data_IF_351358706149
#
_entry.id   IF_351358706149
#
_cell.length_a   1.000
_cell.length_b   1.000
_cell.length_c   1.000
_cell.angle_alpha   90.00
_cell.angle_beta   90.00
_cell.angle_gamma   90.00
#
_symmetry.space_group_name_H-M   'P 1'
#
loop_
_entity.id
_entity.type
_entity.pdbx_description
1 polymer ?
#
# COMPACT_ATOMS: atom_id res chain seq x y z
N UNK A 1 -51.97 24.92 41.95
CA UNK A 1 -50.84 24.23 42.41
C UNK A 1 -49.57 24.22 40.86
N UNK A 2 -49.02 25.86 40.66
CA UNK A 2 -47.89 25.82 39.81
C UNK A 2 -46.86 25.57 40.29
N UNK A 3 -46.07 24.27 40.10
CA UNK A 3 -44.73 24.42 39.89
C UNK A 3 -43.75 25.21 39.00
N UNK A 4 -42.86 26.04 39.50
CA UNK A 4 -42.24 26.96 38.90
C UNK A 4 -41.12 26.05 38.48
N UNK A 5 -40.63 25.68 37.56
CA UNK A 5 -38.91 25.05 37.24
C UNK A 5 -38.25 26.18 37.28
N UNK A 6 -37.03 26.41 37.92
CA UNK A 6 -35.93 27.16 37.94
C UNK A 6 -34.88 26.62 37.00
N UNK A 7 -35.06 26.87 35.59
CA UNK A 7 -33.99 26.65 34.67
C UNK A 7 -32.73 27.24 35.22
N UNK A 8 -31.51 26.86 35.68
CA UNK A 8 -30.28 27.13 36.09
C UNK A 8 -29.57 27.62 35.12
N UNK A 9 -29.23 29.06 34.96
CA UNK A 9 -28.60 30.17 34.15
C UNK A 9 -26.91 29.58 34.02
N UNK A 10 -26.54 28.33 34.00
CA UNK A 10 -24.94 27.90 35.02
C UNK A 10 -24.34 27.69 33.16
N UNK A 11 -24.72 28.21 32.30
CA UNK A 11 -24.19 28.55 30.71
C UNK A 11 -23.60 29.73 30.76
N UNK A 12 -22.93 29.81 31.45
CA UNK A 12 -21.77 31.21 31.68
C UNK A 12 -20.50 30.10 30.70
N UNK A 13 -19.97 30.94 29.61
CA UNK A 13 -19.04 30.89 29.15
C UNK A 13 -17.86 30.07 28.88
N UNK A 14 -17.59 28.82 28.76
CA UNK A 14 -16.49 28.52 28.23
C UNK A 14 -15.87 29.04 26.87
N UNK A 15 -15.58 30.26 26.85
CA UNK A 15 -14.89 31.14 25.43
C UNK A 15 -14.14 29.17 25.05
N UNK A 16 -14.16 29.46 23.72
CA UNK A 16 -13.41 28.65 23.35
C UNK A 16 -11.94 28.48 23.40
N UNK A 17 -11.28 27.54 24.20
CA UNK A 17 -9.61 27.77 24.10
C UNK A 17 -9.47 28.31 22.75
N UNK A 18 -8.58 29.28 23.30
CA UNK A 18 -7.82 29.90 21.35
C UNK A 18 -7.10 28.27 21.14
N UNK A 19 -7.20 28.41 19.72
CA UNK A 19 -6.82 26.90 19.07
C UNK A 19 -5.42 26.64 19.41
N UNK A 20 -5.32 25.48 20.35
CA UNK A 20 -3.97 25.25 20.48
C UNK A 20 -2.43 25.55 19.32
N UNK A 21 -1.99 26.04 19.82
CA UNK A 21 -0.85 26.67 18.23
C UNK A 21 -0.68 24.89 17.22
N UNK A 22 -1.25 25.22 15.92
CA UNK A 22 -1.56 24.35 15.18
C UNK A 22 -0.07 23.60 15.26
N UNK A 23 -0.17 22.52 15.67
CA UNK A 23 1.44 21.61 15.40
C UNK A 23 1.77 21.87 14.05
N UNK A 24 3.54 21.89 13.83
CA UNK A 24 3.82 22.00 12.76
C UNK A 24 3.85 20.27 11.88
N UNK A 25 4.24 20.51 10.73
CA UNK A 25 4.65 19.42 10.14
C UNK A 25 5.58 18.38 10.48
N UNK A 26 6.57 19.38 10.45
CA UNK A 26 7.37 18.82 11.28
C UNK A 26 7.34 17.79 13.05
N UNK A 27 6.28 18.69 13.06
CA UNK A 27 6.14 17.96 14.61
C UNK A 27 5.06 16.88 14.50
N UNK A 28 4.29 16.87 13.67
CA UNK A 28 3.44 16.37 13.08
C UNK A 28 4.24 14.54 12.76
N UNK A 29 5.02 14.44 12.07
CA UNK A 29 5.93 13.45 11.61
C UNK A 29 6.89 13.24 12.71
N UNK A 30 7.46 13.81 13.36
CA UNK A 30 7.86 13.27 14.62
C UNK A 30 7.23 12.52 15.58
N UNK A 31 6.05 12.79 15.45
CA UNK A 31 4.99 12.46 16.31
C UNK A 31 4.32 10.67 15.59
N UNK A 32 4.30 10.99 14.28
CA UNK A 32 3.61 10.01 13.42
C UNK A 32 4.07 8.51 14.25
N UNK A 33 3.35 7.46 14.60
CA UNK A 33 3.64 6.26 15.22
C UNK A 33 2.98 5.32 14.84
N UNK A 34 3.82 4.18 13.59
CA UNK A 34 2.85 2.91 12.97
C UNK A 34 2.53 2.32 14.37
N UNK A 35 3.08 2.43 16.11
CA UNK A 35 2.81 1.55 16.59
C UNK A 35 2.86 2.23 17.63
N UNK A 36 1.53 2.40 18.24
CA UNK A 36 0.80 3.18 19.37
C UNK A 36 1.93 3.22 20.74
N UNK A 37 2.79 1.75 20.90
CA UNK A 37 3.30 1.66 22.21
C UNK A 37 4.99 1.41 21.42
N UNK A 38 6.31 1.80 21.88
CA UNK A 38 7.81 1.65 21.97
C UNK A 38 7.59 0.21 21.71
N UNK A 39 7.60 -0.69 23.20
CA UNK A 39 7.42 -1.94 22.78
C UNK A 39 6.75 -2.96 21.88
N UNK A 40 5.98 -2.39 21.25
CA UNK A 40 5.31 -3.19 20.26
C UNK A 40 6.08 -2.81 18.83
N UNK A 41 6.74 -1.66 18.63
CA UNK A 41 7.53 -1.66 17.47
C UNK A 41 9.06 -1.98 17.43
N UNK A 42 9.68 -2.07 18.74
CA UNK A 42 11.00 -3.00 19.04
C UNK A 42 10.16 -4.16 18.57
N UNK A 43 9.38 -5.00 18.87
CA UNK A 43 8.96 -6.38 18.88
C UNK A 43 8.97 -6.73 17.60
N UNK A 44 8.41 -5.27 16.75
CA UNK A 44 7.95 -5.77 15.21
C UNK A 44 9.35 -5.89 14.27
N UNK A 45 9.97 -4.70 14.73
CA UNK A 45 11.48 -4.58 14.25
C UNK A 45 12.31 -5.83 14.55
N UNK A 46 12.57 -6.49 15.88
CA UNK A 46 12.67 -7.65 15.89
C UNK A 46 12.16 -8.90 15.09
N UNK A 47 10.88 -8.72 15.18
CA UNK A 47 10.08 -9.90 14.58
C UNK A 47 10.78 -11.22 13.47
N UNK A 48 11.12 -10.32 12.56
CA UNK A 48 11.97 -11.11 11.39
C UNK A 48 13.35 -12.09 11.99
N UNK A 49 13.64 -11.13 12.55
CA UNK A 49 15.26 -12.20 12.86
C UNK A 49 14.97 -12.95 14.44
N UNK A 50 13.53 -12.69 14.73
CA UNK A 50 13.44 -14.23 15.82
C UNK A 50 12.87 -15.13 15.15
N UNK A 51 12.20 -14.59 14.16
CA UNK A 51 11.37 -15.99 12.93
C UNK A 51 12.27 -16.86 12.63
N UNK A 52 13.27 -16.06 11.94
CA UNK A 52 14.60 -16.88 11.05
C UNK A 52 15.35 -17.22 12.34
N UNK A 53 15.49 -17.14 13.63
CA UNK A 53 16.66 -17.63 14.61
C UNK A 53 15.95 -18.66 15.20
N UNK A 54 14.73 -18.25 15.32
CA UNK A 54 13.82 -19.31 15.69
C UNK A 54 14.05 -20.93 14.91
N UNK A 55 13.23 -20.44 13.73
CA UNK A 55 13.27 -21.60 12.09
C UNK A 55 14.74 -22.49 12.08
N UNK A 56 15.76 -21.43 12.20
CA UNK A 56 17.24 -21.81 11.73
C UNK A 56 17.37 -23.15 13.09
N UNK A 57 16.96 -22.77 14.39
CA UNK A 57 17.11 -23.76 15.77
C UNK A 57 16.39 -25.18 15.67
N UNK A 58 15.07 -24.86 14.60
CA UNK A 58 14.28 -25.92 14.98
C UNK A 58 14.85 -26.76 13.65
N UNK A 59 15.38 -26.40 12.77
CA UNK A 59 15.60 -27.10 11.30
C UNK A 59 17.05 -27.71 11.75
N UNK A 60 17.70 -27.22 12.69
CA UNK A 60 18.96 -27.59 13.61
C UNK A 60 18.37 -28.93 14.13
N UNK A 61 17.60 -28.71 14.90
CA UNK A 61 17.02 -29.90 15.86
C UNK A 61 16.99 -30.70 15.82
N UNK A 62 16.07 -30.85 14.16
CA UNK A 62 15.22 -31.55 13.55
C UNK A 62 16.29 -32.52 12.75
N UNK A 63 17.32 -31.60 12.48
CA UNK A 63 18.46 -32.41 11.66
C UNK A 63 19.33 -33.42 12.33
N UNK A 64 19.51 -32.77 13.75
CA UNK A 64 20.35 -33.52 14.71
C UNK A 64 19.33 -34.84 15.17
N UNK A 65 18.30 -34.91 15.04
CA UNK A 65 17.46 -36.18 15.34
C UNK A 65 17.17 -36.69 14.30
N UNK A 66 17.75 -36.57 12.73
CA UNK A 66 17.61 -37.60 11.86
C UNK A 66 16.31 -37.23 10.70
N UNK A 67 15.64 -36.12 11.30
CA UNK A 67 14.76 -35.59 10.55
C UNK A 67 15.13 -34.88 9.42
N UNK A 68 14.58 -34.86 7.92
CA UNK A 68 14.39 -34.41 6.62
C UNK A 68 14.87 -32.83 6.82
N UNK A 69 15.91 -31.84 6.57
CA UNK A 69 15.50 -30.80 6.21
C UNK A 69 13.99 -30.59 5.76
N UNK A 70 13.04 -29.19 6.25
CA UNK A 70 11.38 -29.17 5.76
C UNK A 70 12.13 -27.57 4.63
N UNK A 71 12.55 -28.01 3.59
CA UNK A 71 13.04 -26.97 2.91
C UNK A 71 11.33 -26.00 2.73
N UNK A 72 10.24 -26.61 2.60
CA UNK A 72 9.17 -25.75 2.25
C UNK A 72 8.79 -24.34 3.63
N UNK A 73 9.00 -25.26 5.33
CA UNK A 73 8.91 -24.46 6.12
C UNK A 73 10.02 -23.20 6.14
N UNK A 74 11.41 -23.51 5.77
CA UNK A 74 12.58 -22.82 5.78
C UNK A 74 12.06 -21.40 4.98
N UNK A 75 12.28 -21.73 3.51
CA UNK A 75 11.43 -21.20 2.65
C UNK A 75 10.26 -20.01 3.37
N UNK A 76 9.06 -20.40 3.68
CA UNK A 76 7.95 -19.73 4.40
C UNK A 76 8.43 -18.49 5.53
N UNK A 77 9.47 -19.42 5.83
CA UNK A 77 9.44 -18.51 7.35
C UNK A 77 10.32 -17.14 6.42
N UNK A 78 11.37 -17.66 5.51
CA UNK A 78 11.89 -16.60 5.01
C UNK A 78 11.22 -15.46 4.18
N UNK A 79 10.03 -16.09 3.46
CA UNK A 79 9.20 -15.31 2.41
C UNK A 79 8.39 -13.96 4.09
N UNK A 80 7.73 -14.77 5.10
CA UNK A 80 7.10 -13.82 6.08
C UNK A 80 8.33 -12.90 6.60
N UNK A 81 9.58 -13.17 6.75
CA UNK A 81 10.13 -12.55 7.35
C UNK A 81 10.78 -11.11 6.18
N UNK A 82 10.94 -11.70 4.69
CA UNK A 82 11.27 -10.40 4.10
C UNK A 82 9.93 -9.99 3.65
N UNK A 83 8.49 -10.47 3.85
CA UNK A 83 7.48 -9.49 3.96
C UNK A 83 6.97 -8.65 4.96
N UNK A 84 7.56 -8.79 6.11
CA UNK A 84 7.10 -8.25 7.68
C UNK A 84 8.55 -6.80 7.90
N UNK A 85 9.83 -7.67 7.03
CA UNK A 85 10.86 -6.33 6.74
C UNK A 85 10.68 -5.19 5.93
N UNK A 86 9.97 -5.68 4.83
CA UNK A 86 9.29 -5.00 3.40
C UNK A 86 7.93 -3.54 4.14
N UNK A 87 7.35 -4.36 4.85
CA UNK A 87 6.24 -3.81 5.35
C UNK A 87 6.36 -2.52 6.48
N UNK A 88 7.97 -2.71 7.44
CA UNK A 88 8.94 -1.45 7.92
C UNK A 88 9.22 -0.70 6.76
N UNK A 89 10.03 -1.00 6.16
CA UNK A 89 10.28 0.36 4.96
C UNK A 89 8.68 0.93 4.32
N UNK A 90 7.70 0.15 3.92
CA UNK A 90 6.95 1.11 3.32
C UNK A 90 5.78 1.73 4.67
N UNK A 91 6.30 1.56 5.73
CA UNK A 91 5.93 2.33 6.93
C UNK A 91 6.63 3.82 6.94
N UNK A 92 7.86 3.24 6.78
CA UNK A 92 9.13 4.76 6.87
C UNK A 92 8.73 5.72 5.64
N UNK A 93 8.62 5.08 4.77
CA UNK A 93 7.96 5.65 3.37
C UNK A 93 6.85 6.40 3.36
N UNK A 94 5.81 6.06 3.80
CA UNK A 94 4.75 6.83 3.96
C UNK A 94 4.69 7.68 4.46
N UNK A 95 4.83 8.78 5.39
CA UNK A 95 4.89 10.28 5.98
C UNK A 95 5.81 10.70 5.46
N UNK A 96 7.32 10.31 4.78
CA UNK A 96 8.11 10.79 3.89
C UNK A 96 8.15 11.07 2.62
N UNK A 97 6.66 10.31 1.69
CA UNK A 97 6.39 10.46 0.33
C UNK A 97 5.33 11.61 0.80
N UNK A 98 4.53 11.87 2.06
CA UNK A 98 3.17 12.93 1.67
C UNK A 98 4.17 14.19 2.48
N UNK A 99 6.17 14.25 2.70
CA UNK A 99 6.17 14.81 2.92
C UNK A 99 7.23 15.85 2.14
N UNK A 100 7.91 14.76 0.86
CA UNK A 100 8.51 15.38 -0.18
C UNK A 100 7.45 16.16 -1.24
N UNK A 101 6.28 15.65 -1.46
CA UNK A 101 4.90 15.95 -1.83
C UNK A 101 4.64 17.44 -1.50
N UNK A 102 4.48 17.87 -0.08
CA UNK A 102 4.67 19.03 0.32
C UNK A 102 5.66 20.09 0.07
N UNK A 103 7.39 19.78 0.34
CA UNK A 103 8.23 20.46 0.10
C UNK A 103 8.38 20.80 -1.43
N UNK A 104 7.65 19.79 -2.70
CA UNK A 104 7.95 20.02 -3.62
C UNK A 104 6.32 20.93 -4.38
N UNK A 105 5.69 21.30 -3.12
CA UNK A 105 4.57 22.12 -3.54
C UNK A 105 3.55 22.23 -4.22
N UNK A 106 3.57 20.26 -4.18
CA UNK A 106 2.36 19.46 -5.52
C UNK A 106 1.44 19.41 -4.21
N UNK A 107 1.20 19.20 -2.78
CA UNK A 107 -0.10 19.82 -2.17
C UNK A 107 -0.81 20.84 -2.22
N UNK A 108 -1.53 21.26 -2.73
CA UNK A 108 -2.35 21.90 -2.03
C UNK A 108 -3.05 22.00 -1.86
N UNK A 109 -3.93 22.82 -0.88
CA UNK A 109 -5.37 22.89 -0.40
C UNK A 109 -6.44 23.25 -1.49
N UNK A 110 -7.21 23.31 -0.96
CA UNK A 110 -8.44 23.67 -2.34
C UNK A 110 -8.02 25.61 -2.19
N UNK A 111 -7.92 25.64 -3.87
CA UNK A 111 -7.78 27.31 -4.00
C UNK A 111 -8.35 28.01 -3.21
N UNK A 112 -9.59 28.11 -2.22
CA UNK A 112 -9.71 28.97 -1.10
C UNK A 112 -9.52 29.16 -0.10
N UNK A 113 -7.98 28.23 0.65
CA UNK A 113 -8.05 27.89 1.94
C UNK A 113 -6.94 28.19 2.39
N UNK A 114 -5.71 28.50 1.37
CA UNK A 114 -4.06 29.33 1.71
C UNK A 114 -3.76 27.71 2.32
N UNK A 115 -2.08 28.74 1.84
CA UNK A 115 -1.02 27.84 2.75
C UNK A 115 -1.25 26.82 4.17
N UNK A 116 -1.59 27.74 5.29
CA UNK A 116 -2.02 27.43 6.32
C UNK A 116 -3.55 26.44 6.86
N UNK A 117 -3.67 26.56 5.78
CA UNK A 117 -4.92 25.30 6.26
C UNK A 117 -4.74 24.02 4.96
N UNK A 118 -3.65 24.31 3.96
CA UNK A 118 -2.81 22.93 3.63
C UNK A 118 -2.23 22.27 4.60
N UNK A 119 -1.62 22.81 5.44
CA UNK A 119 -0.77 22.45 6.66
C UNK A 119 -1.84 21.72 7.56
N UNK A 120 -2.83 22.53 7.91
CA UNK A 120 -3.55 21.71 9.01
C UNK A 120 -3.93 20.83 8.74
N UNK A 121 -4.41 20.57 7.81
CA UNK A 121 -4.98 19.54 6.59
C UNK A 121 -4.14 18.41 6.33
N UNK A 122 -3.22 18.75 6.02
CA UNK A 122 -1.97 17.58 6.35
C UNK A 122 -1.90 16.70 7.55
N UNK A 123 -1.81 17.47 9.09
CA UNK A 123 -1.33 17.21 9.94
C UNK A 123 -2.68 16.32 10.37
N UNK A 124 -3.84 16.53 10.02
CA UNK A 124 -5.17 16.13 10.16
C UNK A 124 -5.13 14.31 9.98
N UNK A 125 -4.90 14.80 8.33
CA UNK A 125 -4.46 13.77 7.40
C UNK A 125 -3.44 12.59 8.44
N UNK A 126 -2.34 12.96 8.34
CA UNK A 126 -1.42 12.09 9.20
C UNK A 126 -2.25 11.40 10.62
N UNK A 127 -2.49 12.55 11.92
CA UNK A 127 -3.50 11.90 12.93
C UNK A 127 -4.68 10.76 12.80
N UNK A 128 -5.35 10.82 11.44
CA UNK A 128 -6.56 10.25 11.26
C UNK A 128 -5.50 8.85 10.39
N UNK A 129 -4.45 8.85 9.76
CA UNK A 129 -4.20 7.86 9.32
C UNK A 129 -3.53 7.08 10.55
N UNK A 130 -2.36 7.69 11.42
CA UNK A 130 -2.11 7.24 12.39
C UNK A 130 -3.16 6.26 13.15
N UNK A 131 -4.78 6.51 13.96
CA UNK A 131 -5.85 6.60 14.27
C UNK A 131 -5.94 5.15 13.28
N UNK A 132 -6.39 5.33 11.94
CA UNK A 132 -6.74 4.17 11.59
C UNK A 132 -5.51 2.77 11.42
N UNK A 133 -4.48 3.28 11.27
CA UNK A 133 -3.73 2.08 11.29
C UNK A 133 -3.51 1.52 12.99
N UNK A 134 -3.68 2.27 13.58
CA UNK A 134 -3.97 1.19 15.31
C UNK A 134 -5.03 0.83 15.49
N UNK A 135 -6.51 1.29 14.46
CA UNK A 135 -7.85 0.74 15.07
C UNK A 135 -8.01 -1.10 15.21
N UNK A 136 -9.15 -1.07 15.97
CA UNK A 136 -9.66 -2.61 16.29
C UNK A 136 -9.94 -3.25 15.60
N UNK A 137 -10.06 -2.92 14.32
CA UNK A 137 -10.31 -3.93 12.60
C UNK A 137 -8.98 -4.35 12.59
N UNK A 138 -8.00 -3.97 13.26
CA UNK A 138 -6.36 -5.30 12.95
C UNK A 138 -6.82 -6.46 13.61
N UNK A 139 -7.42 -6.62 14.74
CA UNK A 139 -8.07 -7.84 15.40
C UNK A 139 -8.94 -8.63 14.94
N UNK A 140 -9.71 -8.27 14.25
CA UNK A 140 -10.88 -8.84 13.21
C UNK A 140 -10.14 -9.70 12.31
N UNK A 141 -9.01 -9.00 11.49
CA UNK A 141 -8.31 -9.12 10.38
C UNK A 141 -7.18 -10.31 11.12
N UNK A 142 -6.12 -10.01 12.42
CA UNK A 142 -5.98 -11.23 13.04
C UNK A 142 -6.77 -12.50 13.26
N UNK A 143 -7.87 -12.84 13.58
CA UNK A 143 -8.84 -13.51 14.19
C UNK A 143 -8.81 -14.06 12.72
N UNK A 144 -9.31 -13.38 11.27
CA UNK A 144 -9.90 -13.74 9.88
C UNK A 144 -8.36 -14.76 9.34
N UNK A 145 -7.02 -14.15 9.95
CA UNK A 145 -6.04 -14.93 9.60
C UNK A 145 -5.74 -16.17 10.45
N UNK A 146 -6.23 -16.36 11.47
CA UNK A 146 -6.33 -17.52 12.41
C UNK A 146 -7.13 -18.42 11.59
N UNK A 147 -8.51 -18.33 11.35
CA UNK A 147 -8.97 -18.91 10.83
C UNK A 147 -8.88 -19.80 9.41
N UNK A 148 -8.07 -18.52 8.48
CA UNK A 148 -7.50 -19.08 7.07
C UNK A 148 -6.60 -20.01 7.88
N UNK A 149 -5.58 -19.96 8.83
CA UNK A 149 -4.24 -20.90 9.25
C UNK A 149 -4.86 -22.09 9.38
N UNK A 150 -6.16 -22.11 10.36
CA UNK A 150 -6.91 -23.28 10.78
C UNK A 150 -7.11 -23.70 9.98
N UNK A 151 -8.10 -23.15 8.62
CA UNK A 151 -8.65 -24.01 7.33
C UNK A 151 -7.87 -24.20 6.68
N UNK A 152 -6.38 -24.27 6.21
CA UNK A 152 -5.66 -24.51 5.36
C UNK A 152 -4.73 -25.95 5.99
N UNK A 153 -4.44 -25.79 7.31
CA UNK A 153 -3.87 -26.89 8.28
C UNK A 153 -4.53 -27.79 8.77
N UNK A 154 -6.06 -27.66 8.89
CA UNK A 154 -6.74 -28.78 9.43
C UNK A 154 -6.96 -30.05 8.61
N UNK A 155 -6.55 -30.22 7.35
CA UNK A 155 -6.77 -31.49 6.71
C UNK A 155 -5.36 -31.92 6.64
N UNK A 156 -4.14 -31.44 7.23
CA UNK A 156 -2.71 -31.74 7.21
C UNK A 156 -2.32 -32.75 8.69
N UNK A 157 -3.42 -33.07 9.50
CA UNK A 157 -3.57 -34.13 10.52
C UNK A 157 -3.29 -33.45 12.24
N UNK A 158 -4.49 -32.80 11.78
CA UNK A 158 -4.76 -32.25 13.09
C UNK A 158 -5.98 -33.28 13.53
N UNK A 159 -6.28 -34.39 13.25
CA UNK A 159 -7.45 -35.24 13.67
C UNK A 159 -8.75 -34.20 14.18
N UNK A 160 -9.46 -34.92 14.72
CA UNK A 160 -10.83 -34.11 15.03
C UNK A 160 -10.67 -34.11 16.58
N UNK A 161 -11.09 -33.09 17.28
CA UNK A 161 -10.84 -32.65 18.65
C UNK A 161 -11.13 -33.47 19.74
N UNK A 162 -12.10 -34.43 19.25
CA UNK A 162 -12.40 -35.37 20.35
C UNK A 162 -11.29 -36.56 19.88
N UNK A 163 -10.29 -36.59 19.16
CA UNK A 163 -9.05 -37.38 19.50
C UNK A 163 -7.69 -36.88 20.18
N UNK A 164 -7.54 -35.69 20.36
CA UNK A 164 -6.98 -34.93 21.20
C UNK A 164 -7.12 -35.35 22.65
N UNK A 165 -8.05 -35.36 22.74
CA UNK A 165 -8.36 -35.58 24.49
C UNK A 165 -7.81 -36.71 24.63
N UNK A 166 -8.37 -38.38 23.87
CA UNK A 166 -7.22 -39.23 23.96
C UNK A 166 -6.21 -39.40 23.65
N UNK A 167 -5.50 -38.75 23.06
CA UNK A 167 -3.60 -38.45 22.21
C UNK A 167 -3.12 -37.78 23.70
N UNK A 168 -4.05 -36.58 24.03
CA UNK A 168 -3.39 -36.14 25.28
C UNK A 168 -3.09 -37.30 26.37
N UNK A 169 -4.07 -37.75 26.90
CA UNK A 169 -4.21 -38.88 27.52
C UNK A 169 -3.19 -39.81 27.73
N UNK A 170 -2.43 -40.37 26.68
CA UNK A 170 -2.34 -41.81 25.94
C UNK A 170 -0.75 -40.86 25.58
N UNK A 171 -0.30 -40.18 25.50
CA UNK A 171 1.07 -39.84 24.93
C UNK A 171 1.39 -38.58 25.43
N UNK A 172 2.44 -38.62 26.47
CA UNK A 172 2.71 -37.08 26.91
C UNK A 172 3.53 -36.19 25.77
N UNK A 173 3.70 -36.77 24.58
CA UNK A 173 4.66 -36.28 23.17
C UNK A 173 3.66 -35.24 22.48
N UNK A 174 1.93 -35.40 22.93
CA UNK A 174 0.56 -34.87 22.38
C UNK A 174 0.72 -33.48 22.76
N UNK A 175 1.40 -33.08 23.84
CA UNK A 175 0.94 -31.69 24.20
C UNK A 175 2.67 -30.97 23.12
N UNK A 176 3.14 -31.82 22.72
CA UNK A 176 4.04 -31.03 21.85
C UNK A 176 3.72 -30.62 20.69
N UNK A 177 2.40 -31.40 20.22
CA UNK A 177 1.68 -31.17 19.20
C UNK A 177 0.58 -29.21 19.18
N UNK A 178 0.49 -29.80 20.16
CA UNK A 178 -0.92 -28.92 20.46
C UNK A 178 0.26 -27.64 20.76
N UNK A 179 0.86 -27.09 21.53
CA UNK A 179 1.55 -25.85 21.46
C UNK A 179 2.10 -25.80 20.24
N UNK A 180 2.62 -26.55 19.27
CA UNK A 180 3.00 -26.58 17.98
C UNK A 180 1.77 -25.84 17.31
N UNK A 181 0.41 -26.57 17.53
CA UNK A 181 -0.13 -25.94 16.49
C UNK A 181 -1.06 -24.16 17.26
N UNK A 182 -1.01 -24.04 18.48
CA UNK A 182 -1.15 -23.01 19.07
C UNK A 182 -0.02 -22.11 18.57
N UNK A 183 1.14 -22.20 18.53
CA UNK A 183 1.98 -21.35 17.85
C UNK A 183 1.81 -21.22 16.10
N UNK A 184 1.22 -22.12 15.37
CA UNK A 184 0.90 -21.93 14.63
C UNK A 184 -0.41 -20.89 14.40
N UNK A 185 -1.54 -21.31 14.75
CA UNK A 185 -2.52 -19.87 15.24
C UNK A 185 -2.65 -19.03 15.30
N UNK A 186 -1.16 -18.84 16.85
CA UNK A 186 -1.00 -17.48 16.68
C UNK A 186 -0.27 -16.49 15.85
N UNK A 187 0.73 -17.07 14.92
CA UNK A 187 1.34 -16.99 13.90
C UNK A 187 0.18 -16.50 13.06
N UNK A 188 -0.99 -17.08 12.70
CA UNK A 188 -1.76 -17.04 11.74
C UNK A 188 -2.71 -15.28 12.47
N UNK A 189 -2.77 -15.09 13.28
CA UNK A 189 -3.08 -14.30 14.24
C UNK A 189 -2.11 -12.94 13.51
N UNK A 190 -0.95 -13.12 14.19
CA UNK A 190 -0.18 -12.52 13.87
C UNK A 190 -0.23 -11.77 12.30
N UNK A 191 0.20 -12.69 11.36
CA UNK A 191 0.06 -12.01 10.08
C UNK A 191 -1.40 -11.29 9.79
N UNK A 192 -2.52 -11.59 9.75
CA UNK A 192 -3.75 -11.14 9.55
C UNK A 192 -3.45 -9.99 10.37
N UNK A 193 -3.33 -9.60 11.63
CA UNK A 193 -3.06 -8.26 12.10
C UNK A 193 -2.32 -7.10 11.88
N UNK A 194 -1.20 -8.13 10.85
CA UNK A 194 -0.06 -7.26 10.16
C UNK A 194 -0.51 -7.05 8.90
N UNK A 195 -1.26 -7.84 8.29
CA UNK A 195 -1.75 -7.77 7.14
C UNK A 195 -2.87 -6.04 6.71
N UNK A 196 -3.62 -5.85 7.75
CA UNK A 196 -4.45 -4.83 8.16
C UNK A 196 -3.77 -3.71 7.92
N UNK A 197 -2.59 -3.29 8.39
CA UNK A 197 -2.01 -1.83 8.17
C UNK A 197 -1.36 -1.70 6.89
N UNK A 198 -0.86 -2.09 6.15
CA UNK A 198 -1.28 -2.28 4.65
C UNK A 198 -2.33 -1.97 3.67
N UNK A 199 -3.13 -2.28 4.16
CA UNK A 199 -5.03 -2.00 3.81
C UNK A 199 -5.29 -0.65 4.77
N UNK A 200 -4.85 -0.29 5.89
CA UNK A 200 -5.06 0.90 6.31
C UNK A 200 -4.67 1.89 5.00
N UNK A 201 -2.98 1.78 5.04
CA UNK A 201 -2.27 2.43 4.30
C UNK A 201 -3.16 3.01 2.82
N UNK A 202 -3.66 1.93 2.33
CA UNK A 202 -4.31 1.59 1.11
C UNK A 202 -5.65 2.46 0.83
N UNK A 203 -6.53 2.83 2.31
CA UNK A 203 -7.57 3.32 2.27
C UNK A 203 -6.81 4.82 2.47
N UNK A 204 -6.16 5.05 3.20
CA UNK A 204 -5.62 6.66 3.25
C UNK A 204 -4.65 6.79 1.85
N UNK A 205 -4.04 6.16 1.01
CA UNK A 205 -3.62 6.43 -0.40
C UNK A 205 -4.49 6.71 -1.01
N UNK A 206 -5.95 6.26 -0.76
CA UNK A 206 -7.02 6.47 -1.56
C UNK A 206 -7.89 7.15 -1.44
N UNK A 207 -7.62 7.95 -0.17
CA UNK A 207 -8.26 8.91 0.08
C UNK A 207 -7.18 10.46 0.14
N UNK A 208 -6.24 10.07 -0.18
CA UNK A 208 -5.27 11.42 -0.33
C UNK A 208 -6.04 12.41 -1.60
N UNK A 209 -6.61 11.70 -2.40
CA UNK A 209 -7.23 12.27 -3.76
C UNK A 209 -7.95 13.08 -3.72
N UNK A 210 -8.99 12.71 -2.83
CA UNK A 210 -10.07 13.37 -2.43
C UNK A 210 -9.78 14.66 -1.09
N UNK A 211 -8.65 14.39 -0.40
CA UNK A 211 -8.53 15.73 0.89
C UNK A 211 -7.52 16.84 -0.17
N UNK A 212 -6.55 16.30 -0.97
CA UNK A 212 -5.16 17.09 -1.68
C UNK A 212 -5.73 17.55 -2.84
N UNK A 213 -5.89 18.86 -3.56
CA UNK A 213 -5.53 19.04 -4.70
C UNK A 213 -3.82 18.78 -5.17
N UNK A 214 -3.53 18.06 -5.86
CA UNK A 214 -2.02 18.09 -7.00
C UNK A 214 -1.94 18.79 -7.48
N UNK A 215 -0.80 19.46 -7.68
CA UNK A 215 -0.01 20.39 -8.94
C UNK A 215 0.90 20.12 -9.80
N UNK A 216 0.09 19.54 -10.73
CA UNK A 216 1.26 18.62 -11.66
C UNK A 216 2.49 19.00 -12.12
N UNK A 217 3.98 18.69 -11.37
CA UNK A 217 4.61 19.56 -12.46
C UNK A 217 4.76 18.79 -13.76
N UNK A 218 4.82 19.17 -14.92
CA UNK A 218 4.48 18.37 -16.02
C UNK A 218 6.23 18.75 -16.70
N UNK A 219 7.00 19.16 -16.34
CA UNK A 219 8.60 19.19 -16.32
C UNK A 219 9.32 18.00 -15.43
N UNK A 220 8.88 17.24 -14.51
CA UNK A 220 9.00 16.33 -13.89
C UNK A 220 9.54 15.13 -14.79
N UNK A 221 11.20 14.90 -14.59
CA UNK A 221 11.57 13.53 -15.09
C UNK A 221 11.01 12.74 -14.81
N UNK A 222 10.20 12.25 -13.36
CA UNK A 222 9.46 10.92 -13.28
C UNK A 222 8.32 10.57 -14.69
N UNK A 223 7.86 11.02 -15.48
CA UNK A 223 7.15 11.16 -16.38
C UNK A 223 5.25 11.13 -15.06
N UNK A 224 5.34 11.49 -14.04
CA UNK A 224 4.27 10.89 -13.13
C UNK A 224 3.85 11.94 -12.63
N UNK A 225 4.69 13.40 -12.88
CA UNK A 225 3.68 14.89 -12.38
C UNK A 225 4.47 14.97 -10.99
N UNK A 226 5.74 14.47 -10.66
CA UNK A 226 6.05 14.61 -9.75
C UNK A 226 5.56 13.81 -8.20
N UNK A 227 4.93 13.01 -8.84
CA UNK A 227 3.92 11.77 -7.90
C UNK A 227 3.86 10.67 -7.81
N UNK A 228 5.47 10.33 -8.47
CA UNK A 228 5.68 8.67 -8.26
C UNK A 228 6.14 8.40 -6.76
N UNK A 229 6.02 9.06 -5.41
CA UNK A 229 6.62 8.31 -4.83
C UNK A 229 4.92 8.07 -3.89
N UNK A 230 3.97 8.60 -4.49
CA UNK A 230 2.94 7.52 -3.95
C UNK A 230 2.42 6.27 -5.00
N UNK A 231 3.01 6.10 -6.18
CA UNK A 231 3.22 4.95 -7.16
C UNK A 231 4.46 4.07 -5.91
N UNK A 232 5.20 4.52 -5.63
CA UNK A 232 6.34 4.03 -4.84
C UNK A 232 5.49 2.75 -3.80
N UNK A 233 4.88 4.31 -3.31
CA UNK A 233 3.74 3.18 -1.87
C UNK A 233 2.95 2.17 -1.86
N UNK A 234 1.95 2.34 -3.68
CA UNK A 234 1.25 1.53 -3.82
C UNK A 234 1.90 0.10 -4.34
N UNK A 235 3.03 0.32 -4.82
CA UNK A 235 4.27 -1.24 -5.26
C UNK A 235 4.74 -1.43 -4.35
N UNK A 236 4.89 -0.71 -3.27
CA UNK A 236 5.52 -1.96 -1.99
C UNK A 236 4.11 -2.13 -0.95
N UNK A 237 2.81 -1.51 -1.04
CA UNK A 237 2.11 -2.54 -0.38
C UNK A 237 1.69 -3.85 -1.49
N UNK A 238 1.34 -4.09 -2.74
CA UNK A 238 1.23 -4.82 -3.40
C UNK A 238 2.77 -5.76 -3.29
N UNK A 239 3.45 -5.26 -3.05
CA UNK A 239 5.14 -6.27 -2.75
C UNK A 239 4.82 -7.23 -1.13
N UNK A 240 4.13 -6.67 -0.26
CA UNK A 240 4.25 -7.39 1.12
C UNK A 240 2.92 -8.32 0.81
N UNK A 241 1.90 -8.19 -0.68
CA UNK A 241 0.93 -9.10 -0.70
C UNK A 241 1.61 -10.26 -1.39
N UNK A 242 2.35 -9.45 -2.42
CA UNK A 242 2.96 -10.91 -3.72
C UNK A 242 3.76 -11.45 -2.68
N UNK A 243 4.26 -11.01 -1.72
CA UNK A 243 5.60 -12.57 -1.12
C UNK A 243 4.59 -13.83 -0.83
N UNK A 244 3.26 -13.87 0.16
CA UNK A 244 3.26 -14.82 -0.25
C UNK A 244 2.26 -15.50 -1.11
N UNK A 245 2.32 -14.87 -2.35
CA UNK A 245 1.66 -15.47 -3.93
C UNK A 245 2.49 -16.01 -4.32
N UNK A 246 3.98 -15.15 -4.36
CA UNK A 246 5.38 -15.81 -4.88
C UNK A 246 5.66 -17.11 -4.21
N UNK A 247 5.36 -17.60 -2.79
CA UNK A 247 5.48 -18.55 -2.16
C UNK A 247 4.79 -19.22 -1.93
N UNK A 248 3.48 -19.18 -2.15
CA UNK A 248 2.47 -20.51 -2.68
C UNK A 248 1.94 -20.54 -3.92
N UNK A 249 2.52 -20.04 -5.02
CA UNK A 249 2.98 -20.20 -6.79
C UNK A 249 3.45 -20.90 -6.42
N UNK A 250 5.19 -20.68 -6.37
CA UNK A 250 6.34 -21.28 -6.45
C UNK A 250 6.33 -23.10 -6.05
N UNK A 251 5.17 -23.04 -4.85
CA UNK A 251 5.37 -24.41 -3.90
C UNK A 251 4.81 -24.90 -4.76
N UNK A 252 3.47 -24.46 -5.11
CA UNK A 252 1.73 -25.12 -6.36
C UNK A 252 2.86 -25.38 -7.74
N UNK A 253 3.92 -24.94 -8.27
CA UNK A 253 4.52 -25.51 -9.45
C UNK A 253 5.48 -26.06 -9.09
N UNK A 254 6.44 -26.34 -7.67
CA UNK A 254 7.20 -27.47 -7.54
C UNK A 254 6.53 -28.84 -7.13
N UNK A 255 5.21 -28.64 -6.99
CA UNK A 255 4.31 -30.10 -6.51
C UNK A 255 3.42 -30.47 -7.93
N UNK A 256 3.59 -29.74 -8.77
CA UNK A 256 2.88 -30.16 -9.92
C UNK A 256 3.87 -30.44 -10.61
N UNK A 257 5.22 -30.23 -10.87
CA UNK A 257 6.39 -30.47 -11.46
C UNK A 257 7.12 -31.42 -11.43
N UNK A 258 6.87 -32.40 -10.06
CA UNK A 258 7.18 -33.52 -9.11
C UNK A 258 8.64 -32.94 -8.87
N UNK A 259 9.09 -31.82 -8.57
CA UNK A 259 10.96 -31.58 -8.53
C UNK A 259 10.50 -32.10 -6.41
N UNK A 260 9.40 -31.77 -5.89
CA UNK A 260 9.06 -31.98 -4.58
C UNK A 260 8.32 -33.69 -4.33
N UNK A 261 8.62 -34.49 -4.00
CA UNK A 261 7.36 -35.43 -3.46
C UNK A 261 7.06 -35.23 -1.97
N UNK A 262 6.71 -34.62 -1.35
CA UNK A 262 6.52 -34.48 0.26
C UNK A 262 5.18 -35.69 0.81
N UNK A 263 5.94 -36.12 1.68
CA UNK A 263 4.96 -37.46 2.14
C UNK A 263 3.70 -36.91 2.76
N UNK A 264 2.59 -37.13 2.04
CA UNK A 264 1.49 -36.98 3.02
C UNK A 264 0.39 -35.74 1.76
N UNK A 265 1.12 -35.09 1.23
CA UNK A 265 0.35 -34.22 0.23
C UNK A 265 0.30 -34.27 -0.78
N UNK A 266 -0.68 -35.38 -1.30
CA UNK A 266 -1.05 -35.81 -2.15
C UNK A 266 -2.35 -35.18 -3.22
N UNK A 267 -2.74 -34.14 -1.94
CA UNK A 267 -4.01 -33.41 -2.16
C UNK A 267 -3.92 -31.56 -2.25
N UNK A 268 -2.54 -31.56 -2.23
CA UNK A 268 -2.63 -29.93 -1.62
C UNK A 268 -2.09 -29.00 -2.68
N UNK A 269 -2.04 -29.67 -3.65
CA UNK A 269 -1.68 -28.93 -5.51
C UNK A 269 -2.76 -27.62 -5.35
N UNK A 270 -4.20 -28.00 -5.29
CA UNK A 270 -5.35 -27.09 -5.55
C UNK A 270 -5.34 -25.90 -4.60
N UNK A 271 -5.47 -26.09 -2.95
CA UNK A 271 -5.50 -25.40 -2.00
C UNK A 271 -4.18 -24.26 -2.02
N UNK A 272 -2.82 -24.28 -2.48
CA UNK A 272 -1.82 -23.50 -2.68
C UNK A 272 -1.90 -22.91 -3.94
N UNK A 273 -2.50 -23.47 -5.47
CA UNK A 273 -2.88 -22.21 -5.95
C UNK A 273 -3.92 -21.10 -6.05
N UNK A 274 -5.19 -21.99 -5.33
CA UNK A 274 -5.89 -20.75 -4.99
C UNK A 274 -5.96 -20.04 -3.92
N UNK A 275 -4.83 -20.08 -2.55
CA UNK A 275 -4.32 -19.13 -2.05
C UNK A 275 -3.35 -18.13 -3.13
N UNK A 276 -2.65 -18.98 -4.02
CA UNK A 276 -1.90 -18.22 -4.49
C UNK A 276 -2.47 -16.81 -5.69
N UNK A 277 -3.72 -17.48 -6.03
CA UNK A 277 -4.34 -16.62 -6.77
C UNK A 277 -5.12 -15.61 -6.16
N UNK A 278 -5.63 -15.73 -4.84
CA UNK A 278 -6.31 -14.28 -3.70
C UNK A 278 -5.39 -13.50 -3.64
N UNK A 279 -4.00 -14.38 -3.01
CA UNK A 279 -2.92 -13.55 -2.79
C UNK A 279 -2.62 -12.45 -3.85
N UNK A 280 -2.48 -13.07 -5.31
CA UNK A 280 -2.39 -12.18 -6.47
C UNK A 280 -3.31 -11.52 -6.99
N UNK A 281 -4.47 -11.90 -6.53
CA UNK A 281 -5.24 -10.71 -6.77
C UNK A 281 -5.48 -9.71 -5.86
N UNK A 282 -5.36 -9.85 -4.17
CA UNK A 282 -4.98 -8.86 -4.07
C UNK A 282 -3.62 -8.02 -3.88
N UNK A 283 -2.91 -8.67 -4.35
CA UNK A 283 -1.56 -7.68 -4.60
C UNK A 283 -1.58 -6.57 -5.30
N UNK A 284 -2.58 -6.99 -6.57
CA UNK A 284 -2.98 -6.02 -7.95
C UNK A 284 -4.11 -5.27 -7.48
N UNK A 285 -5.02 -5.17 -6.29
CA UNK A 285 -6.19 -4.62 -5.90
C UNK A 285 -5.35 -3.71 -4.72
N UNK A 286 -4.44 -3.95 -3.93
CA UNK A 286 -3.57 -3.08 -2.93
C UNK A 286 -2.59 -2.27 -4.05
N UNK A 287 -2.25 -2.69 -5.28
CA UNK A 287 -1.64 -1.12 -6.15
C UNK A 287 -2.44 -0.20 -6.94
N UNK A 288 -3.63 -0.96 -7.40
CA UNK A 288 -4.85 -0.35 -8.42
C UNK A 288 -5.65 0.68 -7.80
N UNK A 289 -6.23 -0.19 -6.82
CA UNK A 289 -7.12 0.29 -5.49
C UNK A 289 -6.85 1.97 -5.16
N UNK A 290 -5.81 1.65 -4.47
CA UNK A 290 -5.39 3.45 -3.75
C UNK A 290 -4.62 3.86 -4.69
N UNK A 291 -4.34 4.02 -6.05
CA UNK A 291 -3.85 5.17 -6.67
C UNK A 291 -5.33 5.60 -7.69
N UNK A 292 -6.27 4.72 -7.86
CA UNK A 292 -7.49 5.18 -8.15
C UNK A 292 -7.85 6.52 -8.26
N UNK A 293 -7.73 6.75 -6.28
CA UNK A 293 -7.96 7.75 -5.79
C UNK A 293 -7.17 9.25 -6.28
N UNK A 294 -6.05 9.37 -6.26
CA UNK A 294 -5.13 9.98 -7.39
C UNK A 294 -5.37 10.16 -8.43
N UNK A 295 -5.29 9.10 -9.03
CA UNK A 295 -5.43 8.92 -10.34
C UNK A 295 -7.09 9.90 -10.69
N UNK A 296 -7.85 10.06 -10.09
CA UNK A 296 -9.13 10.88 -10.28
C UNK A 296 -9.28 12.03 -10.06
N UNK A 297 -7.69 12.33 -9.41
CA UNK A 297 -7.43 13.48 -8.97
C UNK A 297 -6.13 14.26 -9.80
N UNK A 298 -5.91 13.41 -10.28
CA UNK A 298 -4.72 14.07 -11.33
C UNK A 298 -5.50 14.29 -12.68
N UNK A 299 -6.81 13.28 -13.44
CA UNK A 299 -7.35 13.54 -14.50
C UNK A 299 -8.26 14.58 -13.92
N UNK A 300 -8.54 15.24 -13.03
CA UNK A 300 -9.40 16.76 -12.41
C UNK A 300 -8.14 17.76 -12.86
N UNK A 301 -7.54 17.45 -12.41
CA UNK A 301 -5.97 18.65 -12.97
C UNK A 301 -5.82 18.85 -14.20
N UNK A 302 -5.25 17.66 -14.92
CA UNK A 302 -5.28 17.30 -16.13
C UNK A 302 -6.65 17.98 -17.30
N UNK A 303 -7.48 18.21 -17.01
CA UNK A 303 -8.68 18.69 -17.60
C UNK A 303 -8.87 20.37 -17.35
N UNK A 304 -8.26 20.48 -15.93
CA UNK A 304 -8.41 21.94 -15.97
C UNK A 304 -6.64 22.64 -16.57
N UNK A 305 -5.39 21.83 -16.76
CA UNK A 305 -4.72 22.14 -17.50
C UNK A 305 -4.91 22.45 -19.07
N UNK A 306 -6.02 21.08 -19.99
CA UNK A 306 -6.40 21.26 -21.05
C UNK A 306 -6.86 22.42 -21.25
N UNK A 307 -7.96 22.69 -20.68
CA UNK A 307 -8.85 23.76 -21.14
C UNK A 307 -8.06 25.16 -21.27
N UNK A 308 -6.95 25.24 -19.97
CA UNK A 308 -5.74 26.35 -20.59
C UNK A 308 -4.97 26.40 -22.05
N UNK A 309 -4.23 25.14 -21.68
CA UNK A 309 -3.53 24.81 -23.49
C UNK A 309 -4.66 24.94 -24.56
N UNK A 310 -5.92 24.64 -24.74
CA UNK A 310 -6.86 24.85 -25.44
C UNK A 310 -7.30 26.63 -25.86
N UNK A 311 -7.30 27.16 -24.75
CA UNK A 311 -6.82 28.72 -24.51
C UNK A 311 -5.91 29.26 -25.53
N UNK A 312 -4.27 28.51 -25.21
CA UNK A 312 -3.09 28.71 -26.16
C UNK A 312 -3.24 28.37 -27.21
N UNK A 313 -3.92 27.20 -27.83
CA UNK A 313 -3.93 26.67 -28.84
C UNK A 313 -4.81 27.73 -30.01
N UNK A 314 -5.93 28.06 -29.57
CA UNK A 314 -7.15 29.22 -30.02
C UNK A 314 -5.81 30.70 -30.09
N UNK A 315 -4.87 31.25 -29.45
CA UNK A 315 -4.07 32.38 -29.97
C UNK A 315 -2.83 32.17 -30.47
N UNK A 316 -2.67 31.04 -30.26
CA UNK A 316 -1.69 30.43 -31.34
C UNK A 316 -2.07 30.69 -33.10
N UNK A 317 -3.04 30.15 -32.92
CA UNK A 317 -4.21 29.78 -34.31
C UNK A 317 -4.70 30.89 -34.99
N UNK A 318 -4.86 32.37 -33.57
CA UNK A 318 -5.10 33.69 -34.14
C UNK A 318 -4.26 34.18 -34.31
N UNK A 319 -2.84 34.24 -33.66
CA UNK A 319 -1.77 35.04 -34.35
C UNK A 319 -0.97 34.15 -35.37
N UNK A 320 -0.72 33.23 -35.76
CA UNK A 320 -0.61 32.50 -37.04
C UNK A 320 -1.74 33.18 -38.46
N UNK A 321 -3.18 33.16 -38.38
CA UNK A 321 -4.06 34.03 -39.18
C UNK A 321 -3.56 35.07 -39.25
N UNK A 322 -2.83 36.10 -38.07
CA UNK A 322 -3.28 37.82 -38.22
C UNK A 322 -1.63 37.85 -38.78
N UNK A 323 -0.50 37.05 -38.86
CA UNK A 323 0.23 37.43 -39.37
C UNK A 323 0.44 36.51 -40.95
N UNK A 324 -0.63 36.06 -41.40
CA UNK A 324 -0.61 35.43 -42.65
C UNK A 324 -1.58 36.55 -43.19
N UNK A 325 -2.75 37.12 -42.78
CA UNK A 325 -3.54 37.73 -43.72
C UNK A 325 -2.89 39.50 -43.63
N UNK A 326 -2.04 39.86 -42.73
CA UNK A 326 -1.45 40.86 -42.51
C UNK A 326 0.33 41.56 -43.30
N UNK A 327 0.75 40.05 -44.00
CA UNK A 327 2.24 40.02 -44.38
C UNK A 327 2.45 40.66 -45.07
N UNK A 328 1.92 41.60 -46.11
CA UNK A 328 2.21 42.66 -46.87
C UNK A 328 2.49 43.94 -46.10
N UNK A 329 1.63 44.08 -44.90
CA UNK A 329 1.14 45.58 -45.00
C UNK A 329 2.04 45.61 -43.04
N UNK A 330 2.49 44.64 -42.74
CA UNK A 330 3.27 44.76 -41.41
C UNK A 330 5.06 44.89 -41.59
N UNK A 331 5.14 45.58 -40.73
CA UNK A 331 6.57 46.37 -40.96
C UNK A 331 7.26 45.09 -40.06
N UNK A 332 8.77 45.03 -40.59
CA UNK A 332 9.41 43.34 -40.54
C UNK A 332 9.78 43.37 -39.05
N UNK A 333 10.14 44.16 -38.39
CA UNK A 333 10.28 44.52 -36.89
C UNK A 333 8.93 43.81 -36.41
N UNK A 334 7.62 44.45 -36.12
CA UNK A 334 6.19 43.46 -36.01
C UNK A 334 6.35 42.43 -35.97
N UNK A 335 6.37 41.81 -37.57
CA UNK A 335 6.86 41.12 -37.76
C UNK A 335 7.20 39.22 -37.54
N UNK A 336 8.49 39.75 -37.26
CA UNK A 336 9.71 39.06 -36.14
C UNK A 336 9.07 38.77 -35.08
N UNK A 337 8.40 39.70 -34.06
CA UNK A 337 8.15 39.65 -32.68
C UNK A 337 6.98 38.99 -32.57
N UNK A 338 5.82 39.22 -33.46
CA UNK A 338 4.51 38.15 -33.80
C UNK A 338 5.10 36.63 -33.72
N UNK A 339 6.45 36.58 -34.65
CA UNK A 339 6.76 34.86 -35.06
C UNK A 339 7.30 34.22 -33.60
N UNK A 340 8.80 35.22 -33.11
CA UNK A 340 9.13 34.92 -31.21
C UNK A 340 7.81 34.18 -30.87
N UNK A 341 6.79 35.20 -30.35
CA UNK A 341 6.04 35.01 -29.99
C UNK A 341 4.99 33.61 -30.17
N UNK A 342 4.89 33.55 -31.47
CA UNK A 342 3.96 32.36 -31.78
C UNK A 342 5.30 31.43 -32.16
N UNK A 343 6.16 30.85 -31.87
CA UNK A 343 7.28 29.93 -31.53
C UNK A 343 7.04 29.83 -30.15
N UNK A 344 7.75 30.92 -29.47
CA UNK A 344 7.10 30.43 -27.83
C UNK A 344 5.86 29.63 -27.20
N UNK A 345 4.67 30.16 -27.93
CA UNK A 345 3.61 29.68 -27.22
C UNK A 345 3.27 28.27 -27.95
N UNK A 346 3.41 27.75 -29.18
CA UNK A 346 4.09 26.61 -29.86
C UNK A 346 4.88 25.31 -29.03
N UNK A 347 5.98 25.90 -28.38
CA UNK A 347 6.84 25.79 -27.54
C UNK A 347 6.31 24.75 -26.18
N UNK A 348 5.45 26.04 -25.46
CA UNK A 348 4.72 26.08 -24.24
C UNK A 348 3.80 24.65 -24.48
N UNK A 349 3.02 25.14 -25.35
CA UNK A 349 1.78 23.96 -25.94
C UNK A 349 2.67 22.48 -26.29
N UNK A 350 3.56 22.39 -27.17
CA UNK A 350 4.18 21.49 -27.28
C UNK A 350 4.46 20.74 -25.49
N UNK A 351 5.13 21.68 -25.06
CA UNK A 351 5.86 20.65 -23.97
C UNK A 351 4.94 20.50 -23.03
N UNK A 352 3.41 21.00 -22.51
CA UNK A 352 2.33 20.57 -21.85
C UNK A 352 1.52 20.14 -22.36
N UNK A 353 1.45 19.80 -23.34
CA UNK A 353 0.34 18.65 -23.80
C UNK A 353 0.59 17.23 -23.48
N UNK A 354 1.77 16.99 -22.71
CA UNK A 354 0.97 15.48 -22.25
C UNK A 354 1.54 15.56 -20.60
N UNK A 355 -0.07 15.64 -20.62
CA UNK A 355 -0.19 15.92 -18.41
C UNK A 355 -0.49 14.13 -18.33
N UNK A 356 0.92 13.54 -17.27
CA UNK A 356 0.01 12.17 -16.91
C UNK A 356 -1.39 12.08 -16.27
N UNK A 357 -1.66 11.24 -15.92
CA UNK A 357 -3.09 10.61 -15.27
C UNK A 357 -2.96 9.33 -14.29
N UNK A 358 -1.55 8.78 -13.86
CA UNK A 358 -1.05 7.82 -13.22
C UNK A 358 -0.16 8.39 -12.39
N UNK A 359 -0.40 8.04 -10.97
CA UNK A 359 1.13 9.01 -10.37
C UNK A 359 2.50 7.28 -10.23
N UNK A 360 2.60 6.94 -11.18
CA UNK A 360 2.88 5.53 -11.58
C UNK A 360 3.82 5.37 -13.08
N UNK A 361 5.58 4.83 -13.24
CA UNK A 361 5.20 4.95 -14.80
C UNK A 361 4.80 3.53 -15.41
N UNK A 362 5.93 3.01 -16.34
CA UNK A 362 5.49 2.20 -16.92
C UNK A 362 6.95 0.88 -16.39
N UNK A 363 7.87 1.65 -15.60
CA UNK A 363 8.90 0.79 -15.36
C UNK A 363 8.53 -0.45 -13.58
N UNK A 364 7.56 0.62 -13.11
CA UNK A 364 6.69 0.27 -12.04
C UNK A 364 5.42 -0.87 -12.33
N UNK A 365 4.75 -0.43 -13.65
CA UNK A 365 3.46 -1.03 -13.87
C UNK A 365 4.24 -2.84 -14.35
N UNK A 366 5.71 -2.89 -15.01
CA UNK A 366 6.17 -4.04 -15.69
C UNK A 366 6.82 -4.39 -13.79
N UNK A 367 7.56 -3.85 -12.82
CA UNK A 367 7.94 -4.67 -11.79
C UNK A 367 6.44 -5.35 -11.20
N UNK A 368 5.71 -4.49 -11.08
CA UNK A 368 4.37 -4.94 -10.77
C UNK A 368 4.00 -6.54 -10.98
N UNK A 369 3.64 -6.28 -12.49
CA UNK A 369 3.76 -7.28 -13.09
C UNK A 369 4.71 -8.69 -13.56
N UNK A 370 5.56 -7.98 -13.18
CA UNK A 370 6.86 -9.52 -13.29
C UNK A 370 6.85 -10.30 -11.56
N UNK A 371 6.01 -9.09 -10.85
CA UNK A 371 5.92 -10.45 -9.49
C UNK A 371 4.48 -11.29 -9.59
N UNK A 372 4.11 -11.19 -10.89
CA UNK A 372 2.73 -12.24 -10.83
C UNK A 372 2.84 -13.34 -11.32
N UNK A 373 4.41 -13.26 -12.37
CA UNK A 373 4.88 -14.52 -12.86
C UNK A 373 4.86 -15.83 -12.57
N UNK A 374 5.54 -15.67 -11.11
CA UNK A 374 5.79 -16.63 -10.48
C UNK A 374 4.08 -17.32 -10.01
N UNK A 375 3.59 -16.77 -9.02
CA UNK A 375 2.02 -17.19 -9.09
C UNK A 375 1.31 -17.37 -10.46
N UNK A 376 0.74 -17.06 -11.50
CA UNK A 376 0.19 -17.60 -12.55
C UNK A 376 1.47 -18.34 -13.21
N UNK A 377 2.59 -19.18 -12.66
CA UNK A 377 3.17 -20.34 -13.82
C UNK A 377 3.25 -21.31 -12.50
N UNK A 378 2.77 -21.06 -11.00
CA UNK A 378 1.83 -21.87 -10.30
C UNK A 378 0.63 -22.29 -10.63
N UNK A 379 -0.20 -21.51 -10.87
CA UNK A 379 -1.87 -21.93 -10.99
C UNK A 379 -1.65 -22.32 -12.10
N UNK A 380 -0.94 -22.00 -13.52
CA UNK A 380 -0.95 -22.91 -14.59
C UNK A 380 -0.34 -24.52 -14.58
N UNK A 381 0.49 -24.42 -13.73
CA UNK A 381 1.10 -25.54 -13.71
C UNK A 381 0.10 -26.51 -13.01
N UNK A 382 -0.62 -26.44 -12.17
CA UNK A 382 -1.49 -27.33 -11.35
C UNK A 382 -2.59 -27.19 -12.19
N UNK A 383 -2.75 -26.96 -13.71
CA UNK A 383 -4.19 -26.66 -14.48
C UNK A 383 -3.93 -27.63 -15.46
N UNK A 384 -2.47 -27.66 -15.46
CA UNK A 384 -1.96 -28.44 -17.08
C UNK A 384 -1.21 -29.63 -16.88
N UNK A 385 -0.32 -29.83 -15.72
CA UNK A 385 0.20 -31.38 -15.26
C UNK A 385 -0.92 -31.56 -14.70
N UNK A 386 -0.54 -33.20 -14.80
CA UNK A 386 -1.42 -33.93 -14.09
C UNK A 386 -0.98 -34.49 -12.51
#
# INVERSE_FOLDING_TARGET
MMTATTVSTEAAARAPSAPAPAATVAEALAQFRVFRSRPLANGFAALPWAMLGIAAALEIALALSGQPFDLMFAIGVLAAALSIGLMGTLFAQFPRALIDLRHRNLLRARETEGDAAAETRLVTFLAESEALLNHSLGLLFGLAGTIVVVAVFWPFGVGAPSEWAEALARYPSAWLGVLFYLVVYSLGFGAGYLIWRPVALAIRLAKSGEAFEFDLSLENPDGCGGLKPLGDLGLGIALILAGPAIFLGGWAFALSAHFVQPRGLDGGRLPFAGLAALCAALALAGFFWPLWGVSRAMRRRRAQVRNQLDSLGRQIDQLAKSLLDNAERLDPAEGRAQEEKLEFLRRVYARNRRVPVWPFNAVTLLELLALQLVPLAGIIAVLILP
#
